data_IF_321468401232
#
_entry.id   IF_321468401232
#
_cell.length_a   1.000
_cell.length_b   1.000
_cell.length_c   1.000
_cell.angle_alpha   90.00
_cell.angle_beta   90.00
_cell.angle_gamma   90.00
#
_symmetry.space_group_name_H-M   'P 1'
#
loop_
_entity.id
_entity.type
_entity.pdbx_description
1 polymer ?
#
# COMPACT_ATOMS: atom_id res chain seq x y z
N UNK A 1 35.58 26.59 6.50
CA UNK A 1 34.24 26.34 6.76
C UNK A 1 33.98 25.53 5.64
N UNK A 2 33.62 24.40 5.43
CA UNK A 2 32.82 23.70 4.19
C UNK A 2 31.57 24.46 4.34
N UNK A 3 31.09 24.45 3.52
CA UNK A 3 29.02 25.08 3.41
C UNK A 3 28.89 23.32 3.47
N UNK A 4 28.14 23.31 4.39
CA UNK A 4 26.62 21.90 4.38
C UNK A 4 26.20 21.87 3.44
N UNK A 5 26.83 20.86 2.16
CA UNK A 5 25.23 20.98 1.29
C UNK A 5 24.97 20.19 0.49
N UNK A 6 23.61 20.21 0.90
CA UNK A 6 22.53 18.99 0.37
C UNK A 6 22.56 18.85 -1.30
N UNK A 7 22.53 17.67 -1.35
CA UNK A 7 22.87 17.19 -2.79
C UNK A 7 21.97 16.26 -3.29
N UNK A 8 21.55 16.19 -4.32
CA UNK A 8 20.57 15.38 -4.91
C UNK A 8 20.31 15.28 -6.87
N UNK A 9 20.28 14.69 -7.32
CA UNK A 9 19.91 14.35 -8.77
C UNK A 9 19.06 14.69 -9.35
N UNK A 10 18.01 14.47 -8.76
CA UNK A 10 16.01 14.87 -9.05
C UNK A 10 15.85 15.97 -9.50
N UNK A 11 16.38 17.08 -7.88
CA UNK A 11 15.73 18.29 -7.96
C UNK A 11 16.54 19.18 -8.21
N UNK A 12 16.71 20.43 -9.04
CA UNK A 12 17.54 21.48 -9.03
C UNK A 12 16.08 22.58 -8.63
N UNK A 13 16.96 24.02 -7.61
CA UNK A 13 15.55 24.99 -7.61
C UNK A 13 17.31 26.19 -7.97
N UNK A 14 16.76 27.60 -8.52
CA UNK A 14 17.10 28.27 -8.50
C UNK A 14 16.12 29.21 -8.08
N UNK A 15 16.93 30.17 -6.87
CA UNK A 15 16.02 31.14 -6.05
C UNK A 15 15.81 32.47 -6.59
N UNK A 16 15.05 32.86 -5.68
CA UNK A 16 14.25 34.42 -6.33
C UNK A 16 16.10 35.04 -6.37
N UNK A 17 15.41 36.17 -6.99
CA UNK A 17 16.70 37.40 -6.97
C UNK A 17 17.02 38.03 -5.66
N UNK A 18 15.42 38.53 -4.48
CA UNK A 18 15.32 38.86 -3.94
C UNK A 18 15.19 37.98 -2.55
N UNK A 19 15.24 36.68 -2.61
CA UNK A 19 14.63 35.34 -1.64
C UNK A 19 15.81 34.30 -1.99
N UNK A 20 16.31 34.32 -1.09
CA UNK A 20 16.93 32.93 -1.27
C UNK A 20 16.69 31.50 -0.44
N UNK A 21 15.43 31.88 -0.06
CA UNK A 21 15.05 30.53 0.75
C UNK A 21 13.59 30.30 -0.45
N UNK A 22 13.22 31.26 -1.01
CA UNK A 22 11.97 30.49 -2.25
C UNK A 22 12.89 30.58 -3.53
N UNK A 23 12.08 29.39 -4.32
CA UNK A 23 12.32 29.08 -5.95
C UNK A 23 11.42 30.00 -7.06
N UNK A 24 12.44 30.65 -7.74
CA UNK A 24 12.08 30.89 -8.97
C UNK A 24 11.81 30.09 -10.30
N UNK A 25 12.99 28.82 -9.81
CA UNK A 25 12.64 28.27 -10.75
C UNK A 25 12.85 26.54 -10.67
N UNK A 26 12.41 25.87 -10.95
CA UNK A 26 12.36 24.55 -9.80
C UNK A 26 12.29 23.05 -11.33
N UNK A 27 13.14 22.76 -11.23
CA UNK A 27 13.32 21.50 -12.33
C UNK A 27 13.32 19.60 -11.70
N UNK A 28 12.82 19.09 -11.94
CA UNK A 28 12.65 17.61 -12.12
C UNK A 28 13.46 16.90 -12.45
N UNK A 29 14.71 16.37 -12.80
CA UNK A 29 15.46 15.66 -13.36
C UNK A 29 15.59 16.74 -14.82
N UNK A 30 15.68 18.04 -14.92
CA UNK A 30 16.03 19.11 -15.98
C UNK A 30 15.07 19.50 -16.58
N UNK A 31 13.52 18.73 -16.07
CA UNK A 31 11.78 19.30 -16.84
C UNK A 31 12.06 20.52 -15.74
N UNK A 32 11.28 21.54 -16.38
CA UNK A 32 10.55 23.15 -15.74
C UNK A 32 9.03 22.48 -15.07
N UNK A 33 8.79 22.14 -13.50
CA UNK A 33 8.00 21.51 -13.51
C UNK A 33 6.86 22.52 -13.26
N UNK A 34 7.02 24.06 -13.00
CA UNK A 34 6.42 25.00 -12.74
C UNK A 34 5.60 25.71 -13.75
N UNK A 35 6.91 25.73 -14.66
CA UNK A 35 6.91 26.44 -15.90
C UNK A 35 5.92 25.75 -17.47
N UNK A 36 6.59 24.47 -17.34
CA UNK A 36 5.94 23.43 -18.19
C UNK A 36 5.30 22.53 -17.92
N UNK A 37 5.95 21.38 -16.80
CA UNK A 37 5.37 19.72 -16.61
C UNK A 37 4.06 20.44 -15.86
N UNK A 38 3.90 21.01 -15.58
CA UNK A 38 2.24 21.55 -14.33
C UNK A 38 1.08 21.76 -15.71
N UNK A 39 1.07 22.10 -16.60
CA UNK A 39 0.02 22.33 -17.67
C UNK A 39 0.32 21.29 -18.45
N UNK A 40 1.01 20.43 -18.81
CA UNK A 40 1.74 19.82 -20.37
C UNK A 40 1.57 17.97 -19.74
N UNK A 41 1.58 17.48 -18.23
CA UNK A 41 1.98 16.37 -17.78
C UNK A 41 0.99 16.05 -16.83
N UNK A 42 0.65 14.98 -17.37
CA UNK A 42 -0.36 14.00 -16.29
C UNK A 42 0.39 13.83 -14.91
N UNK A 43 -0.52 13.09 -13.81
CA UNK A 43 0.19 13.16 -12.94
C UNK A 43 0.96 11.68 -12.70
N UNK A 44 0.43 10.85 -13.79
CA UNK A 44 1.30 9.39 -13.80
C UNK A 44 2.53 9.71 -14.54
N UNK A 45 2.42 10.67 -15.70
CA UNK A 45 3.92 10.76 -16.66
C UNK A 45 4.73 11.85 -15.60
N UNK A 46 4.07 12.33 -14.27
CA UNK A 46 5.46 12.95 -13.86
C UNK A 46 5.94 12.09 -12.67
N UNK A 47 4.69 11.08 -12.17
CA UNK A 47 5.52 10.04 -11.39
C UNK A 47 6.41 9.18 -11.88
N UNK A 48 6.27 8.53 -13.01
CA UNK A 48 7.59 8.22 -14.18
C UNK A 48 8.65 8.66 -14.21
N UNK A 49 8.46 9.88 -14.38
CA UNK A 49 9.25 10.38 -14.52
C UNK A 49 10.34 11.06 -13.35
N UNK A 50 10.04 11.64 -11.79
CA UNK A 50 10.58 11.39 -10.71
C UNK A 50 11.69 10.26 -10.44
N UNK A 51 10.66 8.73 -11.24
CA UNK A 51 11.49 7.24 -10.71
C UNK A 51 12.56 6.96 -11.72
N UNK A 52 12.14 7.67 -12.67
CA UNK A 52 12.96 6.78 -13.91
C UNK A 52 14.09 7.78 -14.71
N UNK A 53 13.66 8.85 -14.36
CA UNK A 53 14.92 10.63 -15.01
C UNK A 53 14.52 11.01 -16.20
N UNK A 54 13.44 10.16 -16.80
CA UNK A 54 12.99 10.84 -18.35
C UNK A 54 11.22 10.49 -17.99
N UNK A 55 10.92 11.45 -19.15
CA UNK A 55 9.80 11.32 -19.94
C UNK A 55 9.47 9.93 -20.59
N UNK A 56 7.98 9.72 -20.01
CA UNK A 56 7.40 8.35 -20.52
C UNK A 56 6.85 8.40 -21.86
N UNK A 57 6.69 7.50 -22.79
CA UNK A 57 6.08 7.58 -24.16
C UNK A 57 4.85 6.90 -24.28
N UNK A 58 4.06 7.68 -24.79
CA UNK A 58 3.08 7.30 -24.70
C UNK A 58 2.14 6.07 -24.38
N UNK A 59 2.69 5.13 -24.39
CA UNK A 59 2.22 3.76 -24.23
C UNK A 59 2.70 3.75 -23.00
N UNK A 60 3.96 3.82 -22.14
CA UNK A 60 4.54 3.57 -21.03
C UNK A 60 3.40 4.03 -19.47
N UNK A 61 2.99 5.50 -20.62
CA UNK A 61 2.15 6.41 -19.54
C UNK A 61 0.75 5.54 -19.38
N UNK A 62 0.17 5.38 -20.54
CA UNK A 62 -0.84 4.16 -20.95
C UNK A 62 -1.08 3.28 -19.74
N UNK A 63 0.36 2.23 -19.90
CA UNK A 63 0.37 0.78 -18.60
C UNK A 63 0.54 1.30 -17.66
N UNK A 64 1.51 2.75 -17.36
CA UNK A 64 1.07 2.61 -15.50
C UNK A 64 0.00 3.30 -15.05
N UNK A 65 -0.43 4.06 -15.80
CA UNK A 65 -2.27 4.44 -15.77
C UNK A 65 -2.93 3.33 -15.21
N UNK A 66 -2.86 2.49 -16.08
CA UNK A 66 -3.75 0.92 -16.34
C UNK A 66 -3.60 0.56 -14.81
N UNK A 67 -2.06 0.32 -14.26
CA UNK A 67 -2.19 0.00 -13.49
C UNK A 67 -1.97 0.45 -12.00
N UNK A 68 -2.44 1.54 -11.89
CA UNK A 68 -2.24 2.49 -10.99
C UNK A 68 -3.95 2.56 -10.67
N UNK A 69 -4.42 2.61 -11.77
CA UNK A 69 -6.07 2.47 -11.87
C UNK A 69 -6.24 1.27 -10.70
N UNK A 70 -5.67 -0.12 -11.42
CA UNK A 70 -5.77 -1.47 -10.65
C UNK A 70 -5.39 -1.51 -9.55
N UNK A 71 -4.73 -0.74 -9.03
CA UNK A 71 -3.95 -0.62 -7.45
C UNK A 71 -4.39 -0.01 -6.48
N UNK A 72 -5.35 1.07 -6.92
CA UNK A 72 -5.76 2.37 -6.09
C UNK A 72 -6.72 2.15 -4.84
N UNK A 73 -6.97 0.96 -5.09
CA UNK A 73 -8.41 0.79 -4.08
C UNK A 73 -8.53 -1.10 -4.46
N UNK A 74 -7.86 -1.97 -3.79
CA UNK A 74 -7.93 -3.30 -3.43
C UNK A 74 -9.56 -3.80 -2.59
N UNK A 75 -10.54 -2.65 -2.22
CA UNK A 75 -11.06 -3.08 -1.42
C UNK A 75 -10.72 -3.42 0.34
N UNK A 76 -12.02 -3.35 0.80
CA UNK A 76 -11.97 -3.00 2.73
C UNK A 76 -11.27 -4.96 2.56
N UNK A 77 -11.39 -5.36 2.30
CA UNK A 77 -10.64 -6.98 2.49
C UNK A 77 -8.61 -7.06 2.29
N UNK A 78 -8.66 -6.17 1.76
CA UNK A 78 -7.36 -6.00 1.30
C UNK A 78 -6.66 -5.38 2.95
N UNK A 79 -5.80 -6.54 3.46
CA UNK A 79 -5.42 -5.71 4.46
C UNK A 79 -4.48 -4.43 4.87
N UNK A 80 -3.95 -4.09 3.84
CA UNK A 80 -3.45 -2.21 4.13
C UNK A 80 -4.39 -1.50 4.24
N UNK A 81 -5.23 -2.15 3.45
CA UNK A 81 -6.71 -1.12 3.40
C UNK A 81 -7.40 -1.26 4.94
N UNK A 82 -7.81 -2.39 5.13
CA UNK A 82 -7.88 -2.68 6.53
C UNK A 82 -6.95 -2.14 7.73
N UNK A 83 -5.95 -2.48 7.69
CA UNK A 83 -5.21 -1.66 8.75
C UNK A 83 -5.44 0.31 8.70
N UNK A 84 -5.53 0.77 7.72
CA UNK A 84 -6.02 2.74 7.49
C UNK A 84 -7.31 2.26 8.03
N UNK A 85 -8.01 1.49 7.56
CA UNK A 85 -9.62 1.45 8.28
C UNK A 85 -9.35 1.57 9.54
N UNK A 86 -8.68 0.30 10.34
CA UNK A 86 -8.67 0.69 11.95
C UNK A 86 -8.05 1.47 12.73
N UNK A 87 -7.28 2.59 11.83
CA UNK A 87 -6.23 3.77 12.46
C UNK A 87 -7.87 4.65 12.22
N UNK A 88 -8.50 5.06 11.30
CA UNK A 88 -9.71 5.82 10.92
C UNK A 88 -10.69 5.67 11.80
N UNK A 89 -11.21 4.52 12.28
CA UNK A 89 -12.42 4.22 13.47
C UNK A 89 -11.92 4.47 14.89
N UNK A 90 -10.30 4.03 14.82
CA UNK A 90 -9.85 4.59 15.94
C UNK A 90 -9.68 5.62 16.54
N UNK A 91 -9.98 6.95 15.71
CA UNK A 91 -9.57 8.52 15.69
C UNK A 91 -8.06 8.39 15.82
N UNK A 92 -7.14 7.62 14.81
CA UNK A 92 -6.03 7.82 14.77
C UNK A 92 -6.16 8.98 13.95
N UNK A 93 -4.31 9.63 13.51
CA UNK A 93 -4.49 10.99 12.64
C UNK A 93 -4.26 10.18 11.25
N UNK A 94 -4.61 11.35 10.19
CA UNK A 94 -4.21 10.75 8.94
C UNK A 94 -3.09 10.36 7.91
N UNK A 95 -1.95 10.64 8.99
CA UNK A 95 -0.70 10.56 8.57
C UNK A 95 -0.56 8.81 9.53
N UNK A 96 -1.08 8.40 10.49
CA UNK A 96 -0.72 7.05 10.71
C UNK A 96 -1.83 6.27 10.43
N UNK A 97 -2.95 6.42 10.08
CA UNK A 97 -3.30 6.11 8.67
C UNK A 97 -2.76 4.94 7.62
N UNK A 98 -2.00 6.38 6.92
CA UNK A 98 -1.80 5.77 5.81
C UNK A 98 -0.27 5.09 6.42
N UNK A 99 -0.03 5.42 7.37
CA UNK A 99 1.22 4.51 7.78
C UNK A 99 0.97 3.12 8.21
N UNK A 100 0.10 3.01 8.97
CA UNK A 100 -0.49 1.47 9.25
C UNK A 100 -0.65 1.06 7.69
N UNK A 101 -1.68 1.76 6.39
CA UNK A 101 -1.53 1.01 5.31
C UNK A 101 0.01 0.44 4.88
N UNK A 102 1.04 1.32 4.75
CA UNK A 102 2.27 0.59 4.52
C UNK A 102 3.04 -0.17 5.57
N UNK A 103 2.89 -0.20 6.66
CA UNK A 103 3.37 -1.51 7.31
C UNK A 103 3.02 -2.55 7.17
N UNK A 104 1.38 -2.48 6.98
CA UNK A 104 0.88 -3.89 6.55
C UNK A 104 1.29 -4.31 4.96
N UNK A 105 1.23 -3.04 4.51
CA UNK A 105 1.05 -3.24 2.50
C UNK A 105 2.84 -3.37 2.41
N UNK A 106 3.57 -3.33 3.13
CA UNK A 106 5.25 -4.10 2.99
C UNK A 106 5.44 -5.37 2.69
N UNK A 107 4.44 -6.32 3.56
CA UNK A 107 4.76 -7.80 3.65
C UNK A 107 5.21 -8.56 2.35
N UNK A 108 5.46 -9.49 2.33
CA UNK A 108 5.94 -10.89 1.28
C UNK A 108 4.29 -11.72 0.77
N UNK A 109 2.93 -11.47 1.35
CA UNK A 109 2.07 -12.06 0.87
C UNK A 109 0.59 -11.08 0.73
N UNK A 110 1.02 -10.81 -0.66
CA UNK A 110 -0.08 -9.21 -1.02
C UNK A 110 0.40 -8.07 -0.93
N UNK A 111 1.43 -7.92 -0.72
CA UNK A 111 2.21 -6.73 -0.05
C UNK A 111 3.65 -6.49 -1.54
N UNK A 112 4.25 -5.01 -0.92
CA UNK A 112 5.06 -4.87 -2.07
C UNK A 112 6.67 -5.56 -2.40
N UNK A 113 6.84 -6.53 -0.57
CA UNK A 113 7.75 -7.41 -0.85
C UNK A 113 7.89 -8.31 -1.41
N UNK A 114 6.10 -8.81 -1.61
CA UNK A 114 6.13 -10.29 -3.09
C UNK A 114 6.69 -9.41 -4.65
N UNK A 115 5.98 -8.04 -4.80
CA UNK A 115 6.39 -7.70 -6.26
C UNK A 115 7.78 -7.44 -6.36
N UNK A 116 8.52 -7.03 -5.06
CA UNK A 116 9.68 -6.76 -5.03
C UNK A 116 10.85 -8.50 -5.94
N UNK A 117 9.93 -8.75 -5.12
CA UNK A 117 10.83 -10.80 -5.36
C UNK A 117 10.28 -11.12 -6.38
N UNK A 118 9.17 -10.96 -6.98
CA UNK A 118 8.70 -11.01 -8.27
C UNK A 118 9.20 -10.76 -9.22
N UNK A 119 9.77 -9.64 -9.26
CA UNK A 119 10.77 -8.67 -10.75
C UNK A 119 11.77 -8.95 -10.12
N UNK A 120 12.16 -9.33 -9.29
CA UNK A 120 13.61 -10.36 -9.31
C UNK A 120 13.86 -11.37 -10.19
N UNK A 121 12.91 -12.01 -10.15
CA UNK A 121 12.15 -13.53 -10.81
C UNK A 121 12.06 -13.08 -11.96
N UNK A 122 11.38 -11.84 -12.28
CA UNK A 122 11.40 -11.46 -13.94
C UNK A 122 12.93 -10.93 -14.31
N UNK A 123 13.64 -10.65 -13.79
CA UNK A 123 15.13 -9.97 -14.02
C UNK A 123 16.11 -11.28 -14.41
N UNK A 124 15.39 -12.30 -13.48
CA UNK A 124 16.35 -14.23 -13.66
C UNK A 124 16.23 -14.19 -14.92
N UNK A 125 14.69 -15.06 -14.86
CA UNK A 125 14.09 -15.41 -15.73
C UNK A 125 13.61 -15.22 -17.26
N UNK A 126 13.30 -14.01 -17.10
CA UNK A 126 12.81 -13.48 -18.24
C UNK A 126 11.71 -14.00 -18.88
N UNK A 127 11.17 -13.74 -20.02
CA UNK A 127 10.55 -14.87 -20.68
C UNK A 127 11.00 -16.38 -21.15
N UNK A 128 11.19 -16.90 -19.97
CA UNK A 128 11.83 -18.43 -20.73
C UNK A 128 10.79 -19.45 -19.61
N UNK A 129 10.45 -20.37 -20.36
CA UNK A 129 9.36 -21.50 -19.83
C UNK A 129 10.24 -22.39 -18.74
N UNK A 130 11.46 -22.76 -19.01
CA UNK A 130 12.00 -23.41 -18.55
C UNK A 130 12.72 -23.11 -16.89
N UNK A 131 13.13 -21.79 -16.59
CA UNK A 131 13.48 -21.22 -16.03
C UNK A 131 12.55 -21.13 -14.88
N UNK A 132 11.22 -20.63 -15.35
CA UNK A 132 10.04 -20.57 -14.72
C UNK A 132 9.78 -21.53 -14.06
N UNK A 133 9.58 -22.37 -14.38
CA UNK A 133 8.97 -24.50 -14.53
C UNK A 133 10.31 -24.67 -12.89
N UNK A 134 11.21 -24.47 -13.38
CA UNK A 134 12.06 -25.27 -12.40
C UNK A 134 12.16 -24.04 -11.02
N UNK A 135 12.40 -22.66 -11.16
CA UNK A 135 12.12 -21.43 -10.42
C UNK A 135 10.88 -21.66 -9.09
N UNK A 136 9.59 -21.99 -9.48
CA UNK A 136 8.39 -22.54 -9.58
C UNK A 136 8.43 -23.76 -8.24
N UNK A 137 9.25 -24.39 -8.55
CA UNK A 137 9.16 -26.03 -8.22
C UNK A 137 10.14 -25.80 -6.47
N UNK A 138 10.71 -25.06 -6.81
CA UNK A 138 11.72 -24.33 -5.44
C UNK A 138 10.98 -24.28 -4.30
N UNK A 139 11.06 -24.44 -3.28
CA UNK A 139 10.71 -23.54 -2.16
C UNK A 139 11.47 -22.48 -1.94
N UNK A 140 10.77 -21.82 -0.92
CA UNK A 140 11.33 -20.43 -0.69
C UNK A 140 12.45 -20.81 0.24
N UNK A 141 14.08 -20.25 0.43
CA UNK A 141 14.61 -20.70 1.95
C UNK A 141 15.17 -19.57 2.73
N UNK A 142 15.28 -19.91 3.70
CA UNK A 142 15.37 -18.82 4.41
C UNK A 142 16.91 -17.97 3.87
N UNK A 143 17.09 -17.12 3.80
CA UNK A 143 18.21 -16.10 3.62
C UNK A 143 18.46 -15.69 5.21
N UNK A 144 19.90 -16.05 5.73
CA UNK A 144 19.90 -15.33 7.35
C UNK A 144 20.09 -14.28 7.23
N UNK A 145 20.52 -13.67 6.09
CA UNK A 145 20.82 -11.75 5.86
C UNK A 145 20.06 -11.43 5.79
N UNK A 146 18.91 -11.61 5.58
CA UNK A 146 17.53 -11.17 5.44
C UNK A 146 16.66 -10.25 7.11
N UNK A 147 16.48 -9.52 7.04
CA UNK A 147 15.46 -9.01 8.11
C UNK A 147 13.63 -9.40 7.92
N UNK A 148 13.38 -9.98 6.67
CA UNK A 148 12.37 -10.58 6.25
C UNK A 148 12.46 -11.78 6.72
N UNK A 149 10.93 -12.31 6.63
CA UNK A 149 10.82 -13.58 6.99
C UNK A 149 10.92 -14.77 5.98
N UNK A 150 10.89 -15.92 6.05
CA UNK A 150 10.80 -16.33 4.60
C UNK A 150 9.27 -16.62 3.85
N UNK A 151 9.10 -16.39 2.37
CA UNK A 151 7.99 -15.64 2.11
C UNK A 151 7.28 -17.50 2.53
N UNK A 152 6.29 -17.72 2.62
CA UNK A 152 5.12 -18.35 2.70
C UNK A 152 4.71 -19.27 1.43
N UNK A 153 4.89 -18.84 0.27
CA UNK A 153 4.55 -18.84 -1.53
C UNK A 153 5.12 -18.67 -2.07
N UNK A 154 5.07 -18.96 -3.89
CA UNK A 154 5.84 -18.29 -4.36
C UNK A 154 5.34 -17.53 -4.98
N UNK A 155 6.29 -15.99 -5.31
CA UNK A 155 5.89 -14.71 -5.14
C UNK A 155 5.58 -14.27 -6.43
N UNK A 156 4.08 -13.45 -6.57
CA UNK A 156 3.43 -13.39 -7.36
C UNK A 156 1.81 -14.47 -7.63
N UNK A 157 1.81 -15.30 -6.52
CA UNK A 157 0.17 -16.16 -6.89
C UNK A 157 -0.67 -16.12 -5.11
N UNK A 158 -1.32 -16.50 -5.67
CA UNK A 158 -2.26 -16.22 -4.24
C UNK A 158 -2.55 -17.85 -3.19
N UNK A 159 -1.70 -17.47 -1.89
CA UNK A 159 -1.89 -18.75 -1.71
C UNK A 159 -3.10 -19.32 -0.56
N UNK A 160 -4.02 -18.27 -0.82
CA UNK A 160 -5.65 -18.72 -0.47
C UNK A 160 -6.20 -19.11 -1.45
N UNK A 161 -5.77 -18.24 -2.95
CA UNK A 161 -6.94 -18.51 -4.10
C UNK A 161 -6.78 -20.01 -4.72
N UNK A 162 -8.30 -20.55 -4.86
CA UNK A 162 -8.54 -21.38 -5.77
C UNK A 162 -8.40 -21.34 -7.20
N UNK A 163 -8.63 -20.21 -7.75
CA UNK A 163 -8.40 -20.27 -9.17
C UNK A 163 -8.21 -18.47 -9.35
N UNK A 164 -7.61 -18.04 -10.54
CA UNK A 164 -7.12 -16.63 -10.97
C UNK A 164 -8.66 -15.83 -11.01
N UNK A 165 -8.35 -14.81 -10.30
CA UNK A 165 -9.40 -13.97 -10.17
C UNK A 165 -10.07 -13.29 -11.15
N UNK A 166 -11.48 -12.69 -11.16
CA UNK A 166 -11.66 -12.13 -12.44
C UNK A 166 -11.23 -10.55 -12.48
N UNK A 167 -11.10 -10.12 -11.37
CA UNK A 167 -10.47 -8.64 -11.74
C UNK A 167 -8.79 -9.11 -12.16
N UNK A 168 -7.99 -9.65 -11.22
CA UNK A 168 -6.57 -10.00 -11.79
C UNK A 168 -6.60 -10.09 -13.51
N UNK A 169 -7.22 -11.38 -13.92
CA UNK A 169 -7.66 -11.46 -15.42
C UNK A 169 -7.79 -10.31 -16.34
N UNK A 170 -8.95 -9.17 -15.64
CA UNK A 170 -9.26 -8.47 -16.69
C UNK A 170 -8.16 -7.13 -16.47
N UNK A 171 -7.41 -7.28 -15.12
CA UNK A 171 -6.11 -6.40 -15.21
C UNK A 171 -5.17 -6.82 -16.72
N UNK A 172 -4.59 -7.94 -16.15
CA UNK A 172 -3.70 -8.64 -16.81
C UNK A 172 -4.07 -8.41 -18.56
N UNK A 173 -5.19 -8.75 -18.79
CA UNK A 173 -5.66 -8.61 -20.14
C UNK A 173 -5.62 -6.95 -20.39
N UNK A 174 -5.68 -6.08 -19.94
CA UNK A 174 -6.38 -4.82 -20.41
C UNK A 174 -4.45 -3.89 -20.46
N UNK A 175 -3.29 -4.52 -19.32
CA UNK A 175 -2.48 -4.28 -19.35
C UNK A 175 -1.66 -4.68 -20.98
N UNK A 176 -1.95 -5.66 -21.05
CA UNK A 176 -1.49 -6.41 -22.40
C UNK A 176 -2.04 -5.46 -23.58
N UNK A 177 -3.21 -4.93 -23.66
CA UNK A 177 -3.58 -4.23 -24.38
C UNK A 177 -3.05 -2.58 -24.32
N UNK A 178 -3.16 -2.10 -23.01
CA UNK A 178 -2.05 -0.94 -23.30
C UNK A 178 -0.77 -1.16 -23.79
N UNK A 179 -0.29 -2.23 -23.35
CA UNK A 179 1.24 -2.40 -24.62
C UNK A 179 1.44 -2.78 -25.80
N UNK A 180 0.42 -2.66 -26.57
CA UNK A 180 0.43 -3.29 -27.77
C UNK A 180 0.57 -1.71 -28.54
N UNK A 181 1.97 -1.82 -29.23
CA UNK A 181 2.39 -0.44 -30.21
C UNK A 181 3.59 -0.49 -30.28
N UNK A 182 4.04 0.25 -30.90
CA UNK A 182 5.46 0.18 -31.83
C UNK A 182 6.50 1.11 -30.86
N UNK A 183 6.54 0.59 -29.43
CA UNK A 183 7.69 1.80 -28.49
C UNK A 183 8.63 0.23 -28.37
N UNK A 184 9.98 0.52 -28.66
CA UNK A 184 10.40 -0.93 -28.07
C UNK A 184 10.62 -1.16 -26.49
N UNK A 185 10.15 -2.24 -26.66
CA UNK A 185 10.90 -2.93 -25.09
C UNK A 185 9.37 -3.10 -24.16
N UNK A 186 8.15 -2.56 -24.39
CA UNK A 186 6.99 -2.60 -23.40
C UNK A 186 6.60 -3.54 -23.37
N UNK A 187 6.22 -4.47 -22.73
CA UNK A 187 4.91 -5.21 -22.64
C UNK A 187 5.37 -6.69 -23.06
N UNK A 188 6.24 -7.20 -23.21
CA UNK A 188 6.79 -8.32 -23.33
C UNK A 188 6.41 -9.36 -22.63
N UNK A 189 6.78 -9.24 -21.15
CA UNK A 189 6.56 -10.16 -19.93
C UNK A 189 4.93 -10.57 -19.50
N UNK A 190 4.32 -8.96 -19.78
CA UNK A 190 2.47 -8.88 -19.66
C UNK A 190 2.44 -10.15 -20.62
N UNK A 191 2.10 -9.83 -22.02
CA UNK A 191 2.24 -10.59 -22.68
C UNK A 191 2.14 -12.28 -23.01
N UNK A 192 3.70 -12.71 -22.56
CA UNK A 192 4.08 -13.67 -22.13
C UNK A 192 3.28 -14.24 -21.03
N UNK A 193 3.20 -13.72 -20.02
CA UNK A 193 2.69 -13.92 -18.72
C UNK A 193 0.80 -14.56 -18.85
N UNK A 194 0.64 -13.52 -20.45
CA UNK A 194 -0.85 -13.83 -20.55
C UNK A 194 -1.02 -15.34 -20.98
N UNK A 195 -0.11 -15.64 -21.88
CA UNK A 195 -0.01 -16.74 -22.52
C UNK A 195 0.28 -17.84 -21.72
N UNK A 196 1.56 -18.16 -20.70
CA UNK A 196 1.90 -19.44 -20.06
C UNK A 196 1.07 -18.99 -18.77
N UNK A 197 0.16 -18.41 -18.29
CA UNK A 197 -0.68 -18.47 -16.59
C UNK A 197 -1.40 -19.44 -16.44
N UNK A 198 -2.03 -20.69 -17.16
CA UNK A 198 -2.49 -21.82 -16.87
C UNK A 198 -1.86 -22.39 -16.42
N UNK A 199 -0.31 -22.93 -17.54
CA UNK A 199 0.83 -23.58 -16.79
C UNK A 199 1.53 -23.26 -15.91
N UNK A 200 1.86 -21.76 -15.34
CA UNK A 200 2.21 -21.29 -14.48
C UNK A 200 1.73 -21.56 -13.05
N UNK A 201 0.32 -21.16 -13.22
CA UNK A 201 -0.44 -21.77 -11.75
C UNK A 201 -0.72 -23.33 -11.95
N UNK A 202 -0.62 -23.82 -12.42
CA UNK A 202 -0.36 -25.76 -12.59
C UNK A 202 1.05 -25.80 -12.23
N UNK A 203 2.19 -25.08 -12.25
CA UNK A 203 3.36 -25.72 -12.05
C UNK A 203 3.57 -24.85 -10.37
N UNK A 204 3.25 -23.76 -10.12
CA UNK A 204 3.17 -23.46 -8.23
C UNK A 204 1.84 -23.90 -7.50
N UNK A 205 1.10 -24.47 -8.38
CA UNK A 205 0.26 -25.07 -7.33
C UNK A 205 -0.86 -24.00 -6.75
N UNK A 206 -0.72 -22.76 -7.41
CA UNK A 206 -1.23 -21.35 -6.72
C UNK A 206 -1.96 -20.65 -8.09
N UNK A 207 -2.89 -20.00 -7.78
CA UNK A 207 -3.20 -18.61 -8.95
C UNK A 207 -2.43 -17.64 -9.27
N UNK A 208 -2.61 -17.20 -10.13
CA UNK A 208 -1.95 -15.64 -10.43
C UNK A 208 -2.50 -14.71 -9.69
N UNK A 209 -1.80 -14.12 -8.88
CA UNK A 209 -2.32 -12.94 -7.70
C UNK A 209 -1.93 -11.49 -8.57
N UNK A 210 -2.57 -10.62 -8.38
CA UNK A 210 -2.31 -9.21 -8.76
C UNK A 210 -1.36 -8.44 -8.47
N UNK A 211 -0.20 -9.01 -7.50
CA UNK A 211 1.26 -8.93 -7.18
C UNK A 211 2.22 -9.23 -8.74
N UNK A 212 1.40 -10.50 -8.88
CA UNK A 212 2.74 -10.97 -10.27
C UNK A 212 2.26 -10.22 -11.20
N UNK A 213 1.03 -9.76 -11.53
CA UNK A 213 0.50 -8.65 -12.78
C UNK A 213 1.34 -7.49 -12.30
N UNK A 214 1.83 -7.21 -10.92
CA UNK A 214 2.05 -5.65 -11.23
C UNK A 214 3.67 -5.79 -11.47
N UNK A 215 4.14 -7.15 -10.88
CA UNK A 215 5.57 -6.98 -11.02
C UNK A 215 5.89 -7.22 -12.56
N UNK A 216 5.42 -8.00 -13.47
CA UNK A 216 5.23 -8.19 -14.43
C UNK A 216 4.85 -6.47 -15.86
N UNK A 217 4.50 -5.72 -15.17
CA UNK A 217 3.78 -4.07 -15.51
C UNK A 217 4.57 -3.75 -15.36
N UNK A 218 5.91 -3.50 -14.37
CA UNK A 218 6.56 -2.83 -13.31
C UNK A 218 7.99 -3.06 -14.37
N UNK A 219 8.41 -4.07 -14.52
CA UNK A 219 9.07 -4.76 -15.58
C UNK A 219 9.62 -4.07 -16.64
N UNK A 220 8.39 -4.49 -17.32
CA UNK A 220 7.57 -4.25 -18.60
C UNK A 220 8.11 -2.27 -19.02
N UNK A 221 7.83 -1.79 -17.79
CA UNK A 221 8.06 -0.07 -17.39
C UNK A 221 9.48 -0.07 -17.42
N UNK A 222 10.25 -1.05 -17.29
CA UNK A 222 11.86 -0.47 -17.00
C UNK A 222 11.86 -0.29 -15.30
N UNK A 223 11.26 -0.76 -14.69
CA UNK A 223 11.42 -0.56 -13.29
C UNK A 223 12.53 -1.31 -12.74
N UNK A 224 13.16 -0.86 -12.03
CA UNK A 224 13.88 -1.70 -10.73
C UNK A 224 13.06 -2.49 -9.76
N UNK A 225 13.34 -3.52 -9.41
CA UNK A 225 12.61 -4.27 -8.44
C UNK A 225 12.22 -3.34 -7.25
N UNK A 226 13.68 -2.70 -6.62
CA UNK A 226 13.57 -1.45 -5.49
C UNK A 226 12.52 -0.23 -5.93
N UNK A 227 12.10 -0.05 -7.28
CA UNK A 227 11.33 0.75 -7.66
C UNK A 227 9.65 0.44 -7.32
N UNK A 228 9.83 -0.54 -7.98
CA UNK A 228 8.55 -1.09 -8.13
C UNK A 228 7.87 -1.63 -6.55
N UNK A 229 8.68 -1.98 -5.84
CA UNK A 229 8.24 -1.98 -4.43
C UNK A 229 7.82 -1.03 -3.82
N UNK A 230 8.52 0.15 -4.19
CA UNK A 230 8.00 1.48 -3.08
C UNK A 230 6.62 2.13 -4.47
N UNK A 231 6.56 1.74 -5.69
CA UNK A 231 5.47 1.96 -6.51
C UNK A 231 4.34 1.56 -6.06
N UNK A 232 4.41 0.75 -5.45
CA UNK A 232 3.25 -0.95 -4.79
C UNK A 232 2.84 -0.39 -4.03
N UNK A 233 3.57 0.29 -3.10
CA UNK A 233 3.05 1.08 -1.74
C UNK A 233 2.44 2.20 -2.30
N UNK A 234 3.30 3.14 -3.04
CA UNK A 234 2.22 4.59 -3.15
C UNK A 234 0.98 4.27 -4.09
N UNK A 235 0.83 3.65 -4.85
CA UNK A 235 0.12 3.31 -5.79
C UNK A 235 -1.61 2.96 -4.84
N UNK A 236 -1.29 2.36 -3.44
CA UNK A 236 -2.46 1.63 -2.82
C UNK A 236 -2.74 2.61 -1.85
N UNK A 237 -2.21 4.12 -1.76
CA UNK A 237 -2.24 4.87 -0.58
C UNK A 237 -3.78 5.44 -0.80
N UNK A 238 -4.15 6.00 -2.06
CA UNK A 238 -5.31 6.50 -2.36
C UNK A 238 -7.20 5.74 -1.96
N UNK A 239 -6.92 4.26 -2.21
CA UNK A 239 -7.77 3.47 -1.59
C UNK A 239 -7.86 3.55 0.23
N UNK A 240 -6.53 3.12 0.43
CA UNK A 240 -6.68 3.17 2.15
C UNK A 240 -6.93 4.81 2.71
N UNK A 241 -6.54 5.68 2.17
CA UNK A 241 -7.07 7.10 2.61
C UNK A 241 -8.56 7.52 2.44
N UNK A 242 -9.19 7.04 1.51
CA UNK A 242 -10.14 7.13 1.27
C UNK A 242 -11.40 6.57 2.20
N UNK A 243 -11.32 4.99 2.50
CA UNK A 243 -11.65 4.17 3.67
C UNK A 243 -11.06 5.08 4.84
N UNK A 244 -9.91 5.01 5.24
CA UNK A 244 -9.80 5.48 6.92
C UNK A 244 -10.79 6.78 7.09
N UNK A 245 -10.93 7.59 6.04
CA UNK A 245 -11.86 8.71 6.52
C UNK A 245 -13.63 8.45 6.45
N UNK A 246 -13.97 7.77 5.57
CA UNK A 246 -15.18 7.03 5.98
C UNK A 246 -15.30 6.26 6.71
N UNK A 247 -14.28 5.72 7.93
CA UNK A 247 -14.29 5.03 8.94
C UNK A 247 -14.53 5.70 10.30
N UNK A 248 -13.82 6.85 9.87
CA UNK A 248 -13.84 7.45 11.36
C UNK A 248 -15.16 8.41 10.98
N UNK A 249 -16.09 8.27 10.21
CA UNK A 249 -17.56 9.37 10.03
C UNK A 249 -18.65 7.99 10.41
N UNK A 250 -17.94 6.54 10.12
CA UNK A 250 -19.20 5.57 10.38
C UNK A 250 -19.15 5.09 11.55
N UNK A 251 -18.13 5.08 12.48
CA UNK A 251 -17.96 4.88 14.00
C UNK A 251 -17.79 3.15 14.42
N UNK A 252 -17.03 3.15 15.46
CA UNK A 252 -16.61 1.41 15.30
C UNK A 252 -17.94 0.42 15.53
N UNK A 253 -19.10 0.97 15.68
CA UNK A 253 -20.36 0.32 16.06
C UNK A 253 -20.76 -0.16 14.66
N UNK A 254 -20.34 0.37 13.62
CA UNK A 254 -20.35 -0.30 12.28
C UNK A 254 -19.36 -0.79 11.35
N UNK A 255 -18.44 -0.73 12.11
CA UNK A 255 -17.18 -1.68 11.62
C UNK A 255 -17.12 -2.97 10.98
N UNK A 256 -16.89 -3.85 10.24
CA UNK A 256 -16.84 -4.29 9.38
C UNK A 256 -16.10 -5.80 10.28
N UNK A 257 -16.56 -5.80 11.58
CA UNK A 257 -15.50 -6.95 11.90
C UNK A 257 -16.76 -8.14 11.58
N UNK A 258 -15.19 -9.24 10.97
CA UNK A 258 -15.30 -10.40 10.82
C UNK A 258 -15.25 -11.26 11.98
N UNK A 259 -16.79 -12.07 11.98
CA UNK A 259 -16.73 -13.01 13.32
C UNK A 259 -15.59 -13.86 13.75
N UNK A 260 -15.08 -13.59 14.59
CA UNK A 260 -13.86 -14.11 15.01
C UNK A 260 -14.30 -15.13 15.85
N UNK A 261 -13.63 -16.73 15.28
CA UNK A 261 -13.56 -17.67 16.01
C UNK A 261 -12.14 -18.13 16.69
N UNK A 262 -12.63 -17.66 18.13
CA UNK A 262 -11.46 -17.78 19.23
C UNK A 262 -10.72 -19.33 19.28
N UNK A 263 -9.74 -19.40 19.10
CA UNK A 263 -9.53 -21.07 19.30
C UNK A 263 -9.30 -21.08 20.76
N UNK A 264 -9.06 -20.32 21.57
CA UNK A 264 -8.89 -20.39 23.08
C UNK A 264 -9.84 -19.08 23.59
N UNK A 265 -11.14 -19.25 23.41
CA UNK A 265 -11.90 -18.37 24.07
C UNK A 265 -12.31 -18.78 25.52
N UNK A 266 -11.92 -18.31 26.87
CA UNK A 266 -12.12 -19.00 28.18
C UNK A 266 -13.11 -19.20 28.45
N UNK A 267 -13.91 -18.65 27.52
CA UNK A 267 -16.03 -18.95 27.44
C UNK A 267 -15.94 -17.41 28.88
N UNK A 268 -17.55 -17.68 29.05
CA UNK A 268 -18.37 -16.59 29.87
C UNK A 268 -17.79 -17.17 31.15
N UNK A 269 -17.26 -15.86 31.69
CA UNK A 269 -16.39 -15.47 33.32
C UNK A 269 -17.52 -16.21 34.29
N UNK A 270 -16.84 -17.72 34.68
CA UNK A 270 -17.49 -18.19 35.87
C UNK A 270 -17.25 -17.88 37.00
N UNK A 271 -18.47 -17.00 37.27
CA UNK A 271 -17.98 -16.65 39.05
C UNK A 271 -18.58 -15.01 39.39
N UNK A 272 -18.74 -14.30 38.06
CA UNK A 272 -19.39 -12.72 38.84
C UNK A 272 -20.43 -13.27 39.88
N UNK A 273 -20.40 -13.63 40.79
CA UNK A 273 -21.24 -13.07 42.03
C UNK A 273 -21.49 -11.74 42.41
N UNK A 274 -22.59 -11.55 42.22
CA UNK A 274 -22.56 -9.94 42.37
C UNK A 274 -22.46 -9.36 43.62
N UNK A 275 -21.40 -9.04 44.17
CA UNK A 275 -20.66 -8.14 45.33
C UNK A 275 -21.21 -7.10 45.00
N UNK A 276 -22.45 -6.28 44.07
CA UNK A 276 -22.90 -4.93 44.28
C UNK A 276 -24.73 -4.92 44.41
N UNK A 277 -24.90 -5.28 45.56
CA UNK A 277 -26.74 -4.42 45.88
C UNK A 277 -26.64 -5.55 47.18
N UNK A 278 -26.61 -5.27 48.25
CA UNK A 278 -27.35 -3.93 49.10
C UNK A 278 -27.11 -2.81 49.84
N UNK A 279 -26.82 -1.80 49.11
CA UNK A 279 -26.63 -0.49 50.15
C UNK A 279 -28.36 0.23 49.82
N UNK A 280 -28.42 0.42 51.52
CA UNK A 280 -30.02 0.68 51.29
C UNK A 280 -30.20 2.17 50.66
N UNK A 281 -31.30 2.35 50.01
CA UNK A 281 -32.18 4.18 49.11
C UNK A 281 -31.21 4.76 50.07
N UNK A 282 -31.39 6.04 49.69
CA UNK A 282 -30.89 7.28 49.97
C UNK A 282 -32.22 8.17 50.13
N UNK A 283 -32.85 8.60 51.22
CA UNK A 283 -33.36 9.46 51.74
C UNK A 283 -34.18 10.74 51.05
N UNK A 284 -35.30 10.60 50.62
CA UNK A 284 -35.46 11.85 49.99
C UNK A 284 -35.45 13.29 49.95
N UNK A 285 -34.85 13.93 49.08
CA UNK A 285 -34.43 15.26 49.21
C UNK A 285 -35.72 16.59 49.77
N UNK A 286 -35.95 16.31 50.74
CA UNK A 286 -37.12 17.03 51.24
C UNK A 286 -36.64 17.92 52.22
N UNK A 287 -35.10 17.97 52.92
CA UNK A 287 -35.04 18.42 54.22
C UNK A 287 -33.10 18.68 54.14
N UNK A 288 -32.66 19.87 53.21
CA UNK A 288 -32.01 20.46 53.57
C UNK A 288 -32.06 21.96 52.74
N UNK A 289 -32.83 22.59 53.82
CA UNK A 289 -33.01 24.06 53.77
C UNK A 289 -32.72 24.26 55.45
N UNK A 290 -31.32 24.26 55.62
CA UNK A 290 -30.50 25.25 57.27
C UNK A 290 -29.42 25.12 57.05
N UNK A 291 -28.88 26.49 56.86
CA UNK A 291 -27.58 26.56 58.08
C UNK A 291 -26.52 26.06 57.23
N UNK A 292 -25.45 27.11 56.83
CA UNK A 292 -24.56 28.27 57.29
C UNK A 292 -23.23 28.31 57.49
N UNK A 293 -22.85 29.31 56.79
CA UNK A 293 -21.61 29.70 56.81
C UNK A 293 -20.43 29.23 57.53
N UNK A 294 -19.00 28.74 56.89
CA UNK A 294 -17.78 29.07 57.53
C UNK A 294 -17.18 29.55 56.69
N UNK A 295 -16.10 31.22 56.39
CA UNK A 295 -15.10 31.93 55.42
C UNK A 295 -13.72 31.35 55.18
N UNK A 296 -13.75 32.26 54.33
CA UNK A 296 -12.40 31.37 53.82
C UNK A 296 -11.21 32.52 54.64
N UNK A 297 -9.69 32.04 54.45
CA UNK A 297 -8.87 33.13 54.83
C UNK A 297 -7.75 32.12 54.20
N UNK A 298 -6.22 32.43 53.61
CA UNK A 298 -5.86 33.25 53.32
C UNK A 298 -4.29 32.76 52.59
N UNK A 299 -3.79 33.50 51.96
CA UNK A 299 -2.29 33.67 51.55
C UNK A 299 -0.87 32.95 52.02
N UNK A 300 -0.20 32.01 51.22
CA UNK A 300 0.57 32.34 51.12
C UNK A 300 1.07 31.43 49.41
#
# INVERSE_FOLDING_TARGET
>A
MNEETIHTRIWQEEAEPDNAFAAASCHCHGYDVYGELLKQASWIEYLFLMFRGEAPSAQQARLLEGLAVALANPGPRDAAVHAAMCGGVGGSTSASCLMAALAVGAGASGGAREVFMAMQDWQVRGADPALWQTGLAVKPVADPASVWPVPGHAPGFDPYGVRCTAPVRQTLAYLVECSNGDGPGCGQSLAWLQANRAALEDTAGLPLAMTGVAAAALHDLGFSPAQGEMLFLLLRLPGAAAHALEQKDYGHKNFPFFRIELENDPGPAQGAENHFAEQPSPLPLSRLRERGNISAEGAA
#
